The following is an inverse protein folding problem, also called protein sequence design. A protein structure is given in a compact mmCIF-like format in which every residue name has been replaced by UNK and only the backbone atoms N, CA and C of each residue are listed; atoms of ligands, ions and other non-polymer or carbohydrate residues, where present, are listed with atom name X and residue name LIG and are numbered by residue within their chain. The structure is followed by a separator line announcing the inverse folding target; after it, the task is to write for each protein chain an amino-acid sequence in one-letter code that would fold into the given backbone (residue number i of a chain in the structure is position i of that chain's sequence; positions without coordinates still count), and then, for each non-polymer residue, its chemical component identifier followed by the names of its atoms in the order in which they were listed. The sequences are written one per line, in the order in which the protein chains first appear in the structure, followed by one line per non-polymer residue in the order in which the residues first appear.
data_IF_516338267591
#
_entry.id   IF_516338267591
#
_cell.length_a   1.000
_cell.length_b   1.000
_cell.length_c   1.000
_cell.angle_alpha   90.00
_cell.angle_beta   90.00
_cell.angle_gamma   90.00
#
_symmetry.space_group_name_H-M   'P 1'
#
loop_
_entity.id
_entity.type
_entity.pdbx_description
1 polymer ?
#
# COMPACT_ATOMS: atom_id res chain seq x y z
N UNK A 1 -46.69 13.89 11.28
CA UNK A 1 -46.20 14.26 12.09
C UNK A 1 -45.56 15.53 11.66
N UNK A 2 -45.73 16.69 12.66
CA UNK A 2 -45.16 18.00 11.90
C UNK A 2 -43.62 18.05 12.24
N UNK A 3 -43.00 18.17 11.04
CA UNK A 3 -41.96 18.51 11.35
C UNK A 3 -41.37 19.51 12.10
N UNK A 4 -42.16 20.63 11.97
CA UNK A 4 -41.44 22.21 12.07
C UNK A 4 -42.77 23.11 12.32
N UNK A 5 -42.44 24.27 12.58
CA UNK A 5 -43.52 25.28 12.62
C UNK A 5 -42.40 26.92 11.99
N UNK A 6 -42.99 27.64 11.72
CA UNK A 6 -42.67 28.97 11.29
C UNK A 6 -43.59 30.09 12.14
N UNK A 7 -42.95 31.01 12.98
CA UNK A 7 -42.93 31.59 13.92
C UNK A 7 -42.56 32.87 13.67
N UNK A 8 -43.37 34.34 13.17
CA UNK A 8 -42.82 35.50 12.81
C UNK A 8 -42.01 35.98 14.38
N UNK A 9 -40.95 36.82 14.15
CA UNK A 9 -40.16 37.32 15.12
C UNK A 9 -39.83 39.05 14.33
N UNK A 10 -41.11 40.06 14.86
CA UNK A 10 -40.58 41.37 13.90
C UNK A 10 -40.90 41.03 12.89
N UNK A 11 -39.77 42.02 11.75
CA UNK A 11 -39.14 41.68 10.51
C UNK A 11 -38.65 40.12 9.89
N UNK A 12 -38.60 39.50 10.43
CA UNK A 12 -38.06 38.09 10.17
C UNK A 12 -39.12 36.72 10.59
N UNK A 13 -38.53 35.91 9.90
CA UNK A 13 -39.27 34.33 10.17
C UNK A 13 -38.52 33.73 10.63
N UNK A 14 -38.35 32.94 11.91
CA UNK A 14 -38.09 31.79 12.86
C UNK A 14 -38.30 30.62 12.16
N UNK A 15 -37.81 29.61 11.58
CA UNK A 15 -38.11 28.35 11.19
C UNK A 15 -38.04 26.91 12.16
N UNK A 16 -38.68 26.52 12.99
CA UNK A 16 -38.10 25.51 13.94
C UNK A 16 -37.98 24.21 12.90
N UNK A 17 -36.61 23.50 12.84
CA UNK A 17 -36.58 22.28 11.83
C UNK A 17 -36.67 21.15 12.88
N UNK A 18 -37.71 20.13 13.02
CA UNK A 18 -38.09 19.37 13.95
C UNK A 18 -37.05 17.59 13.42
N UNK A 19 -36.42 17.28 13.92
CA UNK A 19 -35.71 16.09 13.23
C UNK A 19 -36.67 14.44 14.20
N UNK A 20 -37.31 14.83 14.96
CA UNK A 20 -37.95 13.50 16.01
C UNK A 20 -36.64 13.73 16.95
N UNK A 21 -37.10 12.82 17.67
CA UNK A 21 -36.07 11.83 19.11
C UNK A 21 -34.87 11.38 18.58
N UNK A 22 -33.49 11.55 18.98
CA UNK A 22 -32.78 10.95 18.92
C UNK A 22 -32.39 9.79 19.75
N UNK A 23 -31.19 8.62 19.61
CA UNK A 23 -31.45 7.34 20.21
C UNK A 23 -31.06 7.47 21.76
N UNK A 24 -30.86 8.59 22.39
CA UNK A 24 -31.35 8.86 24.05
C UNK A 24 -33.07 8.94 23.85
N UNK A 25 -33.87 9.11 23.18
CA UNK A 25 -35.50 9.72 23.20
C UNK A 25 -35.39 11.52 23.46
N UNK A 26 -34.10 12.01 23.38
CA UNK A 26 -34.79 13.59 23.57
C UNK A 26 -34.68 13.60 22.04
N UNK A 27 -35.75 14.74 22.10
CA UNK A 27 -36.33 15.55 20.76
C UNK A 27 -35.31 16.70 20.45
N UNK A 28 -34.75 16.60 19.00
CA UNK A 28 -33.56 17.30 18.48
C UNK A 28 -34.53 18.42 17.37
N UNK A 29 -33.95 19.86 17.76
CA UNK A 29 -34.42 20.57 16.81
C UNK A 29 -33.64 21.64 16.50
N UNK A 30 -33.55 22.45 15.29
CA UNK A 30 -32.74 23.44 15.11
C UNK A 30 -33.80 24.53 14.97
N UNK A 31 -33.25 25.79 14.73
CA UNK A 31 -33.58 26.80 14.28
C UNK A 31 -33.12 27.69 13.32
N UNK A 32 -33.39 28.31 12.45
CA UNK A 32 -33.42 29.26 11.34
C UNK A 32 -34.18 30.14 10.91
N UNK A 33 -33.69 31.86 11.26
CA UNK A 33 -34.03 33.42 10.92
C UNK A 33 -34.02 33.06 9.18
N UNK A 34 -34.86 33.77 8.20
CA UNK A 34 -34.83 33.72 6.92
C UNK A 34 -35.80 35.54 7.54
N UNK A 35 -35.24 36.06 6.40
CA UNK A 35 -36.04 37.16 6.17
C UNK A 35 -37.43 37.72 5.62
N UNK A 36 -37.88 36.51 4.61
CA UNK A 36 -39.09 36.38 3.81
C UNK A 36 -39.77 35.18 4.16
N UNK A 37 -41.32 35.44 4.48
CA UNK A 37 -41.85 34.36 4.40
C UNK A 37 -42.15 33.01 3.60
N UNK A 38 -41.22 33.74 2.35
CA UNK A 38 -41.54 32.76 1.22
C UNK A 38 -40.29 31.40 1.62
N UNK A 39 -39.30 32.01 1.85
CA UNK A 39 -37.90 31.44 2.17
C UNK A 39 -37.99 30.54 3.67
N UNK A 40 -38.46 31.27 4.16
CA UNK A 40 -39.03 30.02 5.43
C UNK A 40 -39.97 28.67 5.46
N UNK A 41 -40.82 29.67 4.21
CA UNK A 41 -41.74 28.31 3.49
C UNK A 41 -40.82 26.98 2.82
N UNK A 42 -40.26 27.69 1.74
CA UNK A 42 -39.60 26.53 1.28
C UNK A 42 -38.30 25.63 1.98
N UNK A 43 -37.97 26.64 2.73
CA UNK A 43 -36.97 25.62 3.62
C UNK A 43 -37.76 25.02 4.60
N UNK A 44 -38.87 24.91 4.90
CA UNK A 44 -39.58 23.84 5.91
C UNK A 44 -40.01 23.04 4.95
N UNK A 45 -40.40 23.18 3.65
CA UNK A 45 -41.27 22.19 2.99
C UNK A 45 -40.01 21.82 2.34
N UNK A 46 -38.63 21.36 2.20
CA UNK A 46 -37.77 21.01 1.62
C UNK A 46 -37.11 20.04 2.87
N UNK A 47 -37.18 20.43 4.35
CA UNK A 47 -37.31 19.65 5.31
C UNK A 47 -38.26 18.44 5.24
N UNK A 48 -39.12 19.30 5.38
CA UNK A 48 -40.56 18.09 5.51
C UNK A 48 -40.18 16.55 4.27
N UNK A 49 -39.76 17.40 2.97
CA UNK A 49 -39.71 16.38 1.82
C UNK A 49 -38.63 14.83 2.50
N UNK A 50 -37.26 15.74 3.07
CA UNK A 50 -36.15 14.81 3.35
C UNK A 50 -36.66 14.08 4.27
N UNK A 51 -37.60 14.40 5.51
CA UNK A 51 -37.81 13.54 6.63
C UNK A 51 -38.66 12.86 6.08
N UNK A 52 -39.93 12.78 5.31
CA UNK A 52 -40.26 11.40 4.46
C UNK A 52 -39.87 11.03 3.97
N UNK A 53 -38.89 11.00 3.11
CA UNK A 53 -38.35 10.57 2.28
C UNK A 53 -36.90 9.74 3.25
N UNK A 54 -36.74 9.97 4.70
CA UNK A 54 -35.94 9.35 5.21
C UNK A 54 -34.12 9.51 4.88
N UNK A 55 -34.25 10.63 4.23
CA UNK A 55 -32.82 11.31 3.86
C UNK A 55 -32.08 12.41 4.72
N UNK A 56 -33.20 12.61 6.03
CA UNK A 56 -32.76 13.78 6.89
C UNK A 56 -31.75 13.08 7.75
N UNK A 57 -30.70 13.64 7.49
CA UNK A 57 -29.59 13.36 9.09
C UNK A 57 -29.69 14.40 9.77
N UNK A 58 -29.65 13.80 11.10
CA UNK A 58 -29.25 14.68 12.74
C UNK A 58 -28.53 15.99 12.55
N UNK A 59 -29.17 17.18 12.65
CA UNK A 59 -27.79 18.54 12.75
C UNK A 59 -26.55 17.30 14.39
N UNK A 60 -25.95 17.52 14.04
CA UNK A 60 -23.96 17.32 14.74
C UNK A 60 -23.38 18.17 14.36
N UNK A 61 -22.84 18.68 15.91
CA UNK A 61 -21.32 19.23 15.70
C UNK A 61 -20.41 18.55 15.38
N UNK A 62 -20.21 17.19 15.21
CA UNK A 62 -18.68 16.79 14.92
C UNK A 62 -18.25 17.22 14.21
N UNK A 63 -16.96 17.50 14.35
CA UNK A 63 -15.98 18.09 13.76
C UNK A 63 -15.24 16.69 12.78
N UNK A 64 -15.25 17.14 11.51
CA UNK A 64 -13.78 16.11 10.76
C UNK A 64 -12.73 15.50 11.65
N UNK A 65 -12.32 16.18 12.45
CA UNK A 65 -11.29 15.48 13.25
C UNK A 65 -11.86 14.35 13.85
N UNK A 66 -13.12 14.68 14.84
CA UNK A 66 -13.80 13.53 15.79
C UNK A 66 -14.26 12.86 15.05
N UNK A 67 -14.95 12.67 13.94
CA UNK A 67 -15.45 11.85 12.90
C UNK A 67 -14.21 10.78 12.73
N UNK A 68 -12.60 11.52 12.07
CA UNK A 68 -11.78 10.68 12.02
C UNK A 68 -11.24 9.68 12.76
N UNK A 69 -10.94 10.18 14.13
CA UNK A 69 -10.67 9.47 15.38
C UNK A 69 -12.01 8.21 15.68
N UNK A 70 -13.02 8.36 15.47
CA UNK A 70 -14.00 7.69 15.48
C UNK A 70 -13.92 6.63 14.36
N UNK A 71 -14.27 6.92 13.14
CA UNK A 71 -14.01 5.92 11.92
C UNK A 71 -12.72 5.26 11.89
N UNK A 72 -11.37 5.99 12.56
CA UNK A 72 -10.17 4.83 12.55
C UNK A 72 -10.29 3.71 13.57
N UNK A 73 -10.50 4.42 14.71
CA UNK A 73 -10.68 3.37 15.85
C UNK A 73 -11.35 2.31 16.23
N UNK A 74 -12.85 2.55 15.34
CA UNK A 74 -13.78 1.60 16.23
C UNK A 74 -14.21 1.03 14.33
N UNK A 75 -14.04 1.84 12.99
CA UNK A 75 -14.41 1.25 12.42
C UNK A 75 -13.64 0.25 11.46
N UNK A 76 -12.76 1.16 10.95
CA UNK A 76 -11.61 0.53 10.00
C UNK A 76 -9.89 -0.39 10.41
N UNK A 77 -9.74 0.20 11.66
CA UNK A 77 -8.65 -0.41 12.79
C UNK A 77 -8.78 -1.93 12.67
N UNK A 78 -10.11 -2.62 13.04
CA UNK A 78 -10.58 -4.13 13.04
C UNK A 78 -10.12 -4.69 11.94
N UNK A 79 -10.34 -4.23 10.62
CA UNK A 79 -10.61 -4.61 9.65
C UNK A 79 -9.27 -4.31 8.92
N UNK A 80 -7.75 -3.41 9.00
CA UNK A 80 -6.96 -3.57 8.44
C UNK A 80 -5.46 -4.06 8.74
N UNK A 81 -4.86 -4.15 8.05
CA UNK A 81 -3.09 -4.68 8.43
C UNK A 81 -2.55 -3.57 8.93
N UNK A 82 -2.21 -3.89 10.04
CA UNK A 82 -1.32 -3.36 11.08
C UNK A 82 0.04 -2.27 10.54
N UNK A 83 0.10 -2.25 8.86
CA UNK A 83 0.96 -1.52 8.44
C UNK A 83 0.24 -0.85 7.31
N UNK A 84 -1.10 -1.17 7.35
CA UNK A 84 -1.74 -0.08 6.57
C UNK A 84 -2.58 0.83 7.71
N UNK A 85 -2.90 0.47 8.91
CA UNK A 85 -3.08 1.39 10.25
C UNK A 85 -1.65 2.37 10.44
N UNK A 86 -1.05 2.05 10.46
CA UNK A 86 0.30 2.86 10.45
C UNK A 86 0.33 4.18 9.66
N UNK A 87 0.31 3.90 8.38
CA UNK A 87 0.33 4.75 7.21
C UNK A 87 -1.53 5.41 7.01
N UNK A 88 -2.39 4.95 7.56
CA UNK A 88 -3.50 5.82 7.91
C UNK A 88 -3.11 6.68 9.12
N UNK A 89 -2.65 6.38 10.32
CA UNK A 89 -2.82 7.25 11.49
C UNK A 89 -1.46 8.04 10.75
N UNK A 90 -0.33 8.49 10.62
CA UNK A 90 0.46 8.75 9.63
C UNK A 90 -0.27 9.83 8.70
N UNK A 91 -1.50 9.96 8.00
CA UNK A 91 -2.22 10.81 6.91
C UNK A 91 -2.92 11.55 8.05
N UNK A 92 -3.43 10.59 8.80
CA UNK A 92 -4.44 11.32 9.93
C UNK A 92 -4.25 12.37 10.56
N UNK A 93 -3.21 12.12 11.50
CA UNK A 93 -2.43 12.93 12.43
C UNK A 93 -1.78 14.17 11.71
N UNK A 94 -0.87 14.06 10.84
CA UNK A 94 0.27 14.74 10.34
C UNK A 94 -0.09 15.94 9.17
N UNK A 95 -1.90 15.13 8.64
CA UNK A 95 -2.22 16.27 7.53
C UNK A 95 -3.55 16.09 7.39
N UNK A 96 -4.57 15.23 7.53
CA UNK A 96 -5.91 15.77 7.86
C UNK A 96 -6.63 16.43 8.61
N UNK A 97 -6.55 15.63 9.79
CA UNK A 97 -6.42 16.62 10.63
C UNK A 97 -5.92 18.36 10.94
N UNK A 98 -4.54 18.66 10.38
CA UNK A 98 -4.09 19.92 11.11
C UNK A 98 -4.89 20.62 9.57
N UNK A 99 -5.63 20.02 8.27
CA UNK A 99 -6.17 20.71 7.40
C UNK A 99 -7.71 21.18 7.44
N UNK A 100 -7.96 19.69 7.71
CA UNK A 100 -9.49 19.97 7.37
C UNK A 100 -9.97 19.75 8.51
N UNK A 101 -9.50 18.88 10.01
CA UNK A 101 -10.50 18.50 11.12
C UNK A 101 -10.93 19.23 11.47
N UNK A 102 -11.08 21.23 11.71
CA UNK A 102 -11.49 21.71 12.46
C UNK A 102 -13.05 21.79 11.97
N UNK A 103 -13.49 21.27 10.18
CA UNK A 103 -14.28 21.62 9.49
C UNK A 103 -15.08 20.74 10.05
N UNK A 104 -16.83 21.17 10.20
CA UNK A 104 -17.66 20.40 10.89
C UNK A 104 -17.76 19.38 10.00
N UNK A 105 -18.19 18.25 10.01
CA UNK A 105 -17.81 16.45 9.30
C UNK A 105 -19.60 16.77 7.81
N UNK A 106 -20.48 17.98 8.49
CA UNK A 106 -21.65 17.93 7.57
C UNK A 106 -21.73 19.56 6.47
N UNK A 107 -20.72 19.96 6.73
CA UNK A 107 -20.36 21.30 6.45
C UNK A 107 -18.75 21.40 5.04
N UNK A 108 -18.32 19.90 5.46
CA UNK A 108 -17.05 19.24 4.48
C UNK A 108 -17.58 19.73 2.80
N UNK A 109 -16.83 20.38 2.25
CA UNK A 109 -17.14 20.51 0.86
C UNK A 109 -15.93 19.87 0.00
N UNK A 110 -16.40 19.52 -1.19
CA UNK A 110 -15.58 18.96 -2.52
C UNK A 110 -14.60 20.12 -3.05
N UNK A 111 -14.87 21.16 -2.65
CA UNK A 111 -14.14 22.16 -2.35
C UNK A 111 -12.63 22.37 -1.97
N UNK A 112 -13.22 22.01 -0.32
CA UNK A 112 -11.92 22.16 0.85
C UNK A 112 -11.27 20.62 0.51
N UNK A 113 -11.68 19.36 0.29
CA UNK A 113 -10.65 18.26 -0.28
C UNK A 113 -10.28 19.20 -1.31
N UNK A 114 -10.26 19.85 -2.74
CA UNK A 114 -9.81 20.06 -3.70
C UNK A 114 -8.96 20.75 -3.56
N UNK A 115 -8.96 21.56 -2.42
CA UNK A 115 -7.78 22.60 -1.91
C UNK A 115 -7.25 21.96 -1.24
N UNK A 116 -7.10 21.02 -0.44
CA UNK A 116 -6.31 19.73 -0.04
C UNK A 116 -5.19 19.26 -0.85
N UNK A 117 -5.50 18.44 -1.63
CA UNK A 117 -4.74 18.14 -2.48
C UNK A 117 -4.51 18.88 -2.74
N UNK A 118 -4.40 20.66 -3.53
CA UNK A 118 -3.39 21.27 -3.99
C UNK A 118 -1.91 21.70 -2.92
N UNK A 119 -2.00 21.95 -1.32
CA UNK A 119 -1.72 22.22 -0.68
C UNK A 119 -0.71 20.83 -0.24
N UNK A 120 -1.57 19.75 -0.44
CA UNK A 120 -0.19 18.63 -0.55
C UNK A 120 0.43 18.74 -1.77
N UNK A 121 -0.12 18.81 -2.50
CA UNK A 121 1.38 18.85 -3.92
C UNK A 121 2.35 20.27 -3.47
N UNK A 122 1.60 21.33 -3.26
CA UNK A 122 2.52 22.39 -3.24
C UNK A 122 2.97 23.22 -2.32
N UNK A 123 2.56 23.08 -1.42
CA UNK A 123 3.23 23.27 -0.01
C UNK A 123 4.00 22.02 0.90
N UNK A 124 3.45 20.70 0.23
CA UNK A 124 4.04 19.90 1.69
C UNK A 124 4.82 18.81 0.27
N UNK A 125 5.01 19.41 -1.23
CA UNK A 125 5.75 18.66 -2.12
C UNK A 125 5.17 17.27 -2.34
N UNK A 126 4.08 16.80 -1.89
CA UNK A 126 3.91 15.26 -2.17
C UNK A 126 3.68 14.67 -3.38
N UNK A 127 3.94 13.49 -4.33
CA UNK A 127 3.98 12.84 -5.37
C UNK A 127 2.09 12.97 -5.56
N UNK A 128 2.09 12.81 -6.90
CA UNK A 128 0.31 12.35 -7.41
C UNK A 128 0.39 11.37 -6.99
N UNK A 129 0.81 10.48 -6.61
CA UNK A 129 0.50 8.98 -6.18
C UNK A 129 0.05 9.09 -4.65
N UNK A 130 1.00 9.38 -3.98
CA UNK A 130 0.77 9.57 -2.33
C UNK A 130 -0.79 10.16 -1.72
N UNK A 131 -1.22 11.79 -2.92
CA UNK A 131 -2.35 12.45 -3.17
C UNK A 131 -3.46 11.79 -2.73
N UNK A 132 -3.02 10.32 -4.29
CA UNK A 132 -4.15 9.18 -3.89
C UNK A 132 -4.39 7.93 -3.13
N UNK A 133 -3.17 8.09 -2.14
CA UNK A 133 -3.48 7.66 -1.19
C UNK A 133 -4.52 7.98 -0.37
N UNK A 134 -4.45 9.23 -0.25
CA UNK A 134 -5.21 10.24 0.70
C UNK A 134 -6.58 10.35 0.14
N UNK A 135 -6.78 10.37 -1.14
CA UNK A 135 -8.20 10.23 -1.48
C UNK A 135 -8.96 8.91 -1.24
N UNK A 136 -8.35 7.51 -1.39
CA UNK A 136 -8.70 6.57 -1.21
C UNK A 136 -9.19 6.20 0.32
N UNK A 137 -7.90 7.16 1.45
CA UNK A 137 -8.63 7.05 2.98
C UNK A 137 -9.90 7.82 2.41
N UNK A 138 -10.20 9.10 2.56
CA UNK A 138 -10.75 10.22 2.15
C UNK A 138 -11.97 9.47 1.56
N UNK A 139 -12.27 8.96 0.80
CA UNK A 139 -13.33 8.22 -0.12
C UNK A 139 -13.85 6.78 1.14
N UNK A 140 -12.97 6.46 2.00
CA UNK A 140 -13.41 4.94 2.49
C UNK A 140 -13.90 5.82 3.93
N UNK A 141 -13.17 7.05 4.36
CA UNK A 141 -14.01 7.00 5.81
C UNK A 141 -14.87 8.12 5.24
N UNK A 142 -15.40 8.84 4.03
CA UNK A 142 -16.60 9.37 4.16
C UNK A 142 -17.40 8.63 3.55
N UNK A 143 -17.38 7.81 2.80
CA UNK A 143 -18.32 6.94 2.88
C UNK A 143 -19.01 6.06 3.78
N UNK A 144 -18.25 5.40 4.84
CA UNK A 144 -18.60 5.60 5.93
C UNK A 144 -19.46 6.36 6.63
N UNK A 145 -19.11 7.40 6.32
CA UNK A 145 -20.20 8.66 7.42
C UNK A 145 -21.32 8.96 6.83
N UNK A 146 -21.51 8.68 5.27
CA UNK A 146 -23.08 8.26 4.40
C UNK A 146 -23.75 7.53 5.05
N UNK A 147 -22.77 6.28 4.94
CA UNK A 147 -23.49 4.96 5.05
C UNK A 147 -24.54 4.79 6.89
N UNK A 148 -23.91 5.63 7.89
CA UNK A 148 -23.90 5.77 8.96
C UNK A 148 -24.67 6.81 9.16
N UNK A 149 -25.41 7.83 8.12
CA UNK A 149 -26.18 8.60 8.23
C UNK A 149 -25.32 9.33 9.25
N UNK A 150 -24.26 10.13 8.98
CA UNK A 150 -23.62 10.64 9.47
C UNK A 150 -23.85 12.23 8.70
N UNK A 151 -23.58 12.21 7.53
CA UNK A 151 -23.52 13.21 6.01
C UNK A 151 -24.42 12.77 5.23
N UNK A 152 -25.63 13.38 4.75
CA UNK A 152 -26.61 12.84 3.68
C UNK A 152 -25.88 12.65 2.27
N UNK A 153 -24.83 12.89 1.87
CA UNK A 153 -24.09 12.85 0.88
C UNK A 153 -22.10 13.02 0.86
N UNK A 154 -21.68 11.99 0.16
CA UNK A 154 -20.33 12.10 0.16
C UNK A 154 -19.67 12.69 -0.50
N UNK A 155 -18.96 13.94 -0.25
CA UNK A 155 -18.51 15.17 -1.41
C UNK A 155 -17.63 14.58 -2.35
N UNK A 156 -16.90 13.30 -1.51
CA UNK A 156 -15.80 12.93 -2.55
C UNK A 156 -16.86 12.67 -4.45
N UNK A 157 -18.00 12.42 -4.21
CA UNK A 157 -18.48 12.25 -5.55
C UNK A 157 -18.21 13.05 -6.65
N UNK A 158 -17.81 14.99 -6.02
CA UNK A 158 -17.36 16.03 -7.19
C UNK A 158 -16.15 15.88 -7.04
N UNK A 159 -15.18 15.28 -6.48
CA UNK A 159 -13.45 15.52 -5.83
C UNK A 159 -12.87 14.54 -6.95
N UNK A 160 -12.10 15.57 -7.79
CA UNK A 160 -11.27 14.82 -8.57
C UNK A 160 -9.76 14.04 -8.26
N UNK A 161 -9.61 13.24 -8.09
CA UNK A 161 -8.25 12.37 -7.61
C UNK A 161 -6.97 13.24 -8.92
N UNK A 162 -5.44 13.69 -8.57
CA UNK A 162 -4.77 13.87 -9.27
C UNK A 162 -4.26 12.85 -10.28
N UNK A 163 -3.90 12.60 -11.29
CA UNK A 163 -3.47 12.12 -12.66
C UNK A 163 -2.27 11.17 -11.71
N UNK A 164 -2.37 9.59 -12.20
CA UNK A 164 -1.56 8.68 -11.57
C UNK A 164 -0.21 8.86 -12.39
N UNK A 165 1.25 9.14 -11.71
CA UNK A 165 1.87 9.08 -12.06
C UNK A 165 2.50 7.81 -12.57
N UNK A 166 3.07 7.49 -13.64
CA UNK A 166 3.60 5.55 -13.92
C UNK A 166 5.11 6.17 -13.85
N UNK A 167 4.94 5.01 -12.80
CA UNK A 167 6.72 4.55 -12.33
C UNK A 167 7.14 4.14 -13.25
N UNK A 168 8.21 3.87 -14.25
CA UNK A 168 8.63 2.95 -15.05
C UNK A 168 9.87 2.35 -13.86
N UNK A 169 9.72 0.90 -13.72
CA UNK A 169 10.28 0.31 -13.17
C UNK A 169 11.78 0.28 -13.52
N UNK A 170 12.60 0.25 -12.62
CA UNK A 170 14.09 0.30 -12.87
C UNK A 170 14.76 -1.06 -12.82
N UNK A 171 15.09 -1.37 -13.78
CA UNK A 171 15.75 -2.26 -13.62
C UNK A 171 17.94 -2.41 -13.82
N UNK A 172 18.53 -3.70 -13.40
CA UNK A 172 19.86 -3.47 -13.55
C UNK A 172 20.02 -4.34 -15.31
N UNK A 173 21.16 -4.24 -16.10
CA UNK A 173 21.33 -5.12 -16.91
C UNK A 173 22.51 -5.98 -16.70
N UNK A 174 22.35 -6.84 -17.29
CA UNK A 174 23.72 -8.10 -16.78
C UNK A 174 24.97 -7.91 -16.48
N UNK A 175 25.65 -6.57 -16.94
CA UNK A 175 26.94 -6.58 -16.67
C UNK A 175 26.52 -5.77 -14.88
N UNK A 176 25.43 -4.57 -14.65
CA UNK A 176 25.19 -3.73 -13.71
C UNK A 176 25.64 -4.83 -12.80
N UNK A 177 24.49 -5.46 -12.83
CA UNK A 177 24.11 -6.47 -11.93
C UNK A 177 25.33 -7.47 -11.62
N UNK A 178 25.85 -7.33 -12.55
CA UNK A 178 27.59 -8.38 -12.64
C UNK A 178 28.11 -7.22 -11.31
N UNK A 179 28.68 -6.02 -11.81
CA UNK A 179 29.57 -4.98 -11.18
C UNK A 179 28.55 -5.23 -9.55
N UNK A 180 27.48 -5.23 -9.49
CA UNK A 180 26.65 -5.32 -8.06
C UNK A 180 27.40 -6.43 -7.24
N UNK A 181 27.22 -7.57 -7.94
CA UNK A 181 27.31 -8.69 -7.40
C UNK A 181 29.23 -8.71 -6.75
N UNK A 182 30.09 -8.33 -7.52
CA UNK A 182 31.58 -7.99 -7.49
C UNK A 182 31.22 -7.22 -5.87
N UNK A 183 30.84 -6.33 -6.25
CA UNK A 183 31.34 -4.85 -5.26
C UNK A 183 30.65 -5.70 -3.77
N UNK A 184 29.20 -6.16 -3.97
CA UNK A 184 28.98 -6.62 -2.33
C UNK A 184 29.82 -7.91 -1.72
N UNK A 185 30.27 -8.42 -2.80
CA UNK A 185 31.22 -9.75 -2.27
C UNK A 185 31.67 -9.30 -0.61
N UNK A 186 31.72 -10.59 0.26
CA UNK A 186 32.91 -9.63 1.48
C UNK A 186 31.92 -8.87 2.31
N UNK A 187 30.77 -8.23 1.83
CA UNK A 187 30.44 -7.52 2.85
C UNK A 187 28.83 -7.82 3.34
N UNK A 188 28.57 -7.34 4.50
CA UNK A 188 27.00 -8.05 4.97
C UNK A 188 25.78 -7.54 4.07
N UNK A 189 25.90 -7.16 2.96
CA UNK A 189 24.86 -7.07 2.08
C UNK A 189 25.00 -8.21 1.29
N UNK A 190 26.10 -9.33 1.11
CA UNK A 190 26.23 -10.12 0.25
C UNK A 190 25.50 -11.07 -0.20
N UNK A 191 24.92 -11.69 0.73
CA UNK A 191 23.90 -12.98 0.50
C UNK A 191 22.10 -12.27 0.35
N UNK A 192 22.48 -11.23 1.39
CA UNK A 192 20.94 -10.74 0.61
C UNK A 192 20.96 -9.70 -0.55
N UNK A 193 21.31 -9.38 -1.50
CA UNK A 193 21.47 -8.94 -2.52
C UNK A 193 21.18 -10.15 -3.58
N UNK A 194 22.41 -11.17 -3.05
CA UNK A 194 22.26 -12.49 -3.91
C UNK A 194 20.87 -13.28 -4.08
N UNK A 195 20.59 -13.55 -2.99
CA UNK A 195 19.29 -14.11 -2.66
C UNK A 195 17.96 -13.07 -3.12
N UNK A 196 18.09 -12.03 -3.36
CA UNK A 196 17.22 -10.76 -4.01
C UNK A 196 17.40 -10.93 -5.39
N UNK A 197 18.57 -11.02 -6.11
CA UNK A 197 18.28 -10.80 -7.12
C UNK A 197 18.63 -12.40 -8.09
N UNK A 198 18.78 -13.49 -7.50
CA UNK A 198 18.74 -14.95 -8.22
C UNK A 198 17.28 -15.53 -7.90
N UNK A 199 16.75 -15.00 -6.68
CA UNK A 199 15.22 -15.72 -6.68
C UNK A 199 14.39 -14.65 -6.68
N UNK A 200 14.02 -13.24 -6.44
CA UNK A 200 13.49 -12.20 -7.00
C UNK A 200 12.72 -11.71 -5.76
N UNK A 201 12.67 -12.10 -4.53
CA UNK A 201 12.11 -12.30 -3.34
C UNK A 201 12.08 -10.52 -3.11
N UNK A 202 10.49 -10.18 -2.20
CA UNK A 202 10.05 -9.50 -2.04
C UNK A 202 11.00 -9.15 -0.37
N UNK A 203 11.80 -8.13 -0.25
CA UNK A 203 12.22 -7.24 0.81
C UNK A 203 11.64 -7.88 1.92
N UNK A 204 10.19 -8.09 2.07
CA UNK A 204 10.01 -8.90 3.40
C UNK A 204 9.76 -10.96 3.71
N UNK A 205 9.97 -10.67 2.20
CA UNK A 205 10.40 -12.09 2.29
C UNK A 205 11.89 -12.54 2.53
N UNK A 206 12.44 -11.96 2.07
CA UNK A 206 13.92 -11.92 2.14
C UNK A 206 14.01 -11.65 3.78
N UNK A 207 13.50 -10.68 4.64
CA UNK A 207 13.93 -10.44 5.75
C UNK A 207 13.19 -11.66 6.66
N UNK A 208 12.23 -12.48 6.19
CA UNK A 208 11.12 -13.09 6.86
C UNK A 208 12.17 -14.47 6.61
N UNK A 209 12.82 -14.68 5.97
CA UNK A 209 13.47 -16.40 5.13
C UNK A 209 14.12 -16.86 6.71
N UNK A 210 13.77 -18.16 7.08
CA UNK A 210 13.96 -19.01 8.07
C UNK A 210 15.18 -20.01 7.84
N UNK A 211 16.11 -20.36 8.41
CA UNK A 211 16.59 -21.73 8.26
C UNK A 211 16.05 -23.02 7.98
N UNK A 212 14.70 -22.92 8.74
CA UNK A 212 13.68 -24.33 8.27
C UNK A 212 13.10 -24.06 7.34
N UNK A 213 12.91 -22.77 6.67
CA UNK A 213 12.29 -23.30 4.96
C UNK A 213 13.19 -23.33 4.04
N UNK A 214 14.97 -24.00 4.48
CA UNK A 214 16.22 -23.65 3.60
C UNK A 214 15.77 -25.35 3.04
N UNK A 215 16.37 -26.25 2.47
CA UNK A 215 16.49 -27.25 2.19
C UNK A 215 17.57 -27.49 1.19
N UNK A 216 19.11 -27.85 1.99
CA UNK A 216 20.44 -27.69 1.13
C UNK A 216 20.47 -29.10 0.42
N UNK A 217 20.16 -30.21 1.15
CA UNK A 217 19.98 -31.41 0.71
C UNK A 217 19.19 -31.69 -1.23
N UNK A 218 18.27 -30.91 -0.84
CA UNK A 218 17.93 -31.25 -2.10
C UNK A 218 17.44 -29.92 -2.86
N UNK A 219 18.44 -28.67 -2.74
CA UNK A 219 18.24 -27.54 -2.89
C UNK A 219 17.09 -26.77 -3.56
N UNK A 220 16.43 -26.72 -2.12
CA UNK A 220 15.15 -26.26 -2.56
C UNK A 220 14.78 -24.49 -1.60
N UNK A 221 14.34 -23.66 -1.85
CA UNK A 221 13.85 -23.00 -0.30
C UNK A 221 12.42 -22.81 -0.93
N UNK A 222 11.44 -22.63 0.61
CA UNK A 222 10.06 -22.74 0.51
C UNK A 222 10.02 -21.69 1.43
N UNK A 223 8.82 -20.29 0.79
CA UNK A 223 8.79 -18.86 1.02
C UNK A 223 7.34 -19.19 2.15
N UNK A 224 7.50 -18.82 2.76
CA UNK A 224 6.14 -19.08 3.75
C UNK A 224 5.89 -17.77 4.39
N UNK A 225 7.03 -17.19 4.98
CA UNK A 225 7.19 -16.27 5.82
C UNK A 225 7.08 -14.72 5.49
N UNK A 226 6.39 -13.53 5.64
CA UNK A 226 6.92 -12.29 5.38
C UNK A 226 7.34 -11.57 6.86
N UNK A 227 8.26 -10.57 6.56
CA UNK A 227 8.55 -9.57 7.87
C UNK A 227 8.27 -8.51 7.41
N UNK A 228 7.94 -7.68 8.35
CA UNK A 228 7.46 -5.97 7.57
C UNK A 228 7.67 -4.96 8.73
N UNK A 229 7.77 -3.80 8.66
CA UNK A 229 7.81 -2.87 9.93
C UNK A 229 6.65 -1.77 9.38
N UNK A 230 5.90 -1.56 10.60
CA UNK A 230 5.35 -0.53 10.78
C UNK A 230 5.74 0.54 11.67
N UNK A 231 6.82 1.60 11.79
CA UNK A 231 7.61 2.38 12.64
C UNK A 231 8.35 1.50 13.19
N UNK A 232 8.44 1.78 14.24
CA UNK A 232 9.19 0.86 15.40
C UNK A 232 9.36 -0.90 15.49
N UNK A 233 7.81 -0.88 14.92
CA UNK A 233 7.18 -2.19 15.40
C UNK A 233 7.72 -3.16 13.92
N UNK A 234 8.35 -4.50 14.44
CA UNK A 234 8.08 -5.96 13.29
C UNK A 234 6.85 -6.25 12.95
N UNK A 235 6.73 -6.91 11.94
CA UNK A 235 5.77 -7.20 12.69
C UNK A 235 5.70 -8.94 11.33
N UNK A 236 5.20 -9.91 11.94
CA UNK A 236 6.04 -11.38 10.74
C UNK A 236 4.37 -11.68 10.45
N UNK A 237 4.49 -12.48 9.43
CA UNK A 237 2.71 -12.62 8.76
C UNK A 237 3.76 -14.05 7.78
N UNK A 238 3.01 -14.94 7.93
CA UNK A 238 2.68 -16.21 6.81
C UNK A 238 2.40 -15.10 5.62
N UNK A 239 2.49 -15.76 4.24
CA UNK A 239 2.36 -15.40 3.45
C UNK A 239 0.06 -15.23 3.33
N UNK A 240 0.12 -13.70 2.83
CA UNK A 240 -1.36 -13.87 2.95
C UNK A 240 -2.34 -14.95 1.83
N UNK A 241 -1.74 -15.52 1.46
CA UNK A 241 -2.72 -16.34 -0.06
C UNK A 241 -1.93 -17.44 0.21
N UNK A 242 -2.51 -19.09 -0.27
CA UNK A 242 -1.74 -20.17 -0.60
C UNK A 242 -0.83 -20.16 -2.03
N UNK A 243 -1.40 -19.18 -3.23
CA UNK A 243 -0.27 -18.40 -3.48
C UNK A 243 0.72 -17.83 -3.53
N UNK A 244 0.79 -17.14 -2.89
CA UNK A 244 2.09 -16.77 -2.13
C UNK A 244 3.26 -17.70 -1.52
N UNK A 245 2.90 -18.76 -1.07
CA UNK A 245 3.72 -19.91 -0.82
C UNK A 245 4.29 -20.06 -2.08
N UNK A 246 5.43 -20.97 -2.05
CA UNK A 246 5.87 -21.25 -2.83
C UNK A 246 7.48 -21.59 -2.68
N UNK A 247 7.55 -23.24 -3.45
CA UNK A 247 8.93 -23.35 -3.10
C UNK A 247 9.84 -23.05 -4.34
N UNK A 248 11.50 -22.65 -4.53
CA UNK A 248 12.14 -22.25 -5.58
C UNK A 248 13.41 -23.22 -5.37
N UNK A 249 13.80 -23.35 -6.48
CA UNK A 249 15.48 -24.00 -6.86
C UNK A 249 16.24 -22.96 -6.17
N UNK A 250 17.62 -23.47 -5.64
CA UNK A 250 18.66 -22.72 -4.94
C UNK A 250 19.48 -23.10 -6.04
N UNK A 251 20.06 -22.33 -7.00
CA UNK A 251 21.11 -22.77 -7.80
C UNK A 251 22.87 -22.91 -6.60
N UNK A 252 23.64 -23.65 -7.17
CA UNK A 252 24.84 -24.20 -6.78
C UNK A 252 25.38 -23.02 -5.84
N UNK A 253 25.41 -21.94 -6.69
CA UNK A 253 26.28 -20.54 -6.06
C UNK A 253 25.61 -19.77 -4.78
N UNK A 254 24.02 -19.97 -4.54
CA UNK A 254 23.60 -19.76 -2.95
C UNK A 254 23.65 -20.81 -2.37
N UNK A 255 23.77 -22.33 -2.61
CA UNK A 255 23.71 -23.18 -2.23
C UNK A 255 25.00 -22.98 -1.03
N UNK A 256 26.22 -23.11 -1.88
CA UNK A 256 27.64 -22.49 -0.93
C UNK A 256 27.69 -21.26 0.08
N UNK A 257 26.91 -19.96 -0.76
CA UNK A 257 26.64 -18.97 0.26
C UNK A 257 25.64 -19.06 1.45
N UNK A 258 24.61 -20.05 1.49
CA UNK A 258 24.07 -20.41 2.83
C UNK A 258 25.08 -21.08 3.52
N UNK A 259 25.62 -22.38 3.17
CA UNK A 259 26.48 -23.03 4.12
C UNK A 259 27.61 -22.44 4.44
N UNK A 260 28.46 -21.34 3.80
CA UNK A 260 28.64 -20.67 4.93
C UNK A 260 28.45 -19.79 5.77
N UNK A 261 27.25 -19.13 5.10
CA UNK A 261 26.58 -18.34 6.20
C UNK A 261 26.03 -18.65 7.45
N UNK A 262 25.97 -20.12 7.68
CA UNK A 262 25.54 -20.99 8.77
C UNK A 262 26.56 -21.00 9.31
N UNK A 263 28.01 -21.54 8.91
CA UNK A 263 29.08 -21.78 9.58
C UNK A 263 29.58 -20.45 10.25
N UNK A 264 29.07 -19.03 9.52
CA UNK A 264 29.77 -18.07 10.09
C UNK A 264 28.91 -17.38 11.32
N UNK A 265 27.76 -17.96 11.17
CA UNK A 265 26.69 -18.33 12.26
C UNK A 265 27.41 -18.55 13.56
N UNK A 266 27.59 -19.97 13.44
CA UNK A 266 28.22 -20.91 14.38
C UNK A 266 29.09 -19.97 14.95
N UNK A 267 29.93 -19.29 14.45
CA UNK A 267 31.30 -18.97 14.65
C UNK A 267 31.35 -17.59 15.26
N UNK A 268 30.00 -16.58 15.02
CA UNK A 268 29.47 -15.77 16.05
C UNK A 268 28.47 -15.87 17.05
N UNK A 269 27.76 -17.30 17.36
CA UNK A 269 27.27 -17.87 18.29
C UNK A 269 28.48 -18.25 19.85
N UNK A 270 29.69 -18.94 19.21
CA UNK A 270 30.38 -18.93 20.04
C UNK A 270 31.08 -17.92 20.38
N UNK A 271 31.40 -16.89 19.53
CA UNK A 271 32.11 -15.62 20.29
C UNK A 271 31.83 -14.58 20.94
N UNK A 272 30.06 -14.28 20.25
CA UNK A 272 28.99 -13.47 21.41
C UNK A 272 28.31 -14.19 22.35
N UNK A 273 28.33 -15.09 22.17
CA UNK A 273 27.92 -16.33 23.79
C UNK A 273 26.02 -15.57 23.98
N UNK A 274 26.34 -15.22 24.95
CA UNK A 274 24.93 -15.16 25.99
C UNK A 274 24.50 -13.56 25.06
N UNK A 275 25.37 -12.73 24.07
CA UNK A 275 24.83 -11.73 23.77
C UNK A 275 24.15 -11.97 22.51
N UNK A 276 24.39 -13.14 21.69
CA UNK A 276 23.72 -13.26 20.41
C UNK A 276 22.54 -13.58 20.43
N UNK A 277 21.63 -13.03 19.60
CA UNK A 277 20.31 -13.31 19.15
C UNK A 277 20.21 -14.87 18.61
N UNK A 278 20.02 -16.05 19.03
CA UNK A 278 19.86 -17.15 18.72
C UNK A 278 18.39 -17.71 18.32
N UNK A 279 17.81 -17.07 17.02
CA UNK A 279 17.32 -17.32 16.66
C UNK A 279 17.15 -18.15 14.64
N UNK A 280 15.97 -18.24 14.34
CA UNK A 280 16.10 -18.90 12.91
C UNK A 280 16.31 -18.28 11.77
N UNK A 281 16.59 -17.27 11.80
CA UNK A 281 16.68 -16.35 10.46
C UNK A 281 17.70 -16.36 9.53
N UNK A 282 17.80 -16.54 8.67
CA UNK A 282 18.78 -16.40 7.67
C UNK A 282 19.44 -15.74 7.26
N UNK A 283 19.27 -13.93 7.00
CA UNK A 283 19.33 -12.82 7.12
C UNK A 283 19.82 -12.15 8.55
N UNK A 284 20.85 -12.48 9.28
CA UNK A 284 21.10 -11.62 10.61
C UNK A 284 22.44 -10.94 10.53
N UNK A 285 22.52 -10.14 11.43
CA UNK A 285 23.15 -9.22 11.96
C UNK A 285 24.61 -10.01 12.49
N UNK A 286 26.11 -9.96 12.49
CA UNK A 286 26.51 -10.32 13.56
C UNK A 286 26.35 -10.77 14.92
N UNK A 287 25.42 -9.81 15.47
CA UNK A 287 24.94 -10.46 16.65
C UNK A 287 23.70 -11.97 16.87
N UNK A 288 23.40 -11.72 15.71
CA UNK A 288 22.56 -12.73 15.54
C UNK A 288 21.18 -12.25 14.76
N UNK A 289 20.93 -10.64 14.99
CA UNK A 289 19.35 -10.37 15.01
C UNK A 289 19.79 -10.06 13.73
N UNK A 290 17.67 -10.07 13.80
CA UNK A 290 17.77 -10.37 12.14
C UNK A 290 17.79 -9.06 11.46
N UNK A 291 17.92 -8.46 10.10
CA UNK A 291 17.85 -7.32 9.47
C UNK A 291 16.56 -6.98 9.21
N UNK A 292 16.07 -5.50 10.31
CA UNK A 292 14.99 -4.44 10.09
C UNK A 292 14.45 -4.44 8.75
N UNK A 293 13.64 -4.07 7.81
CA UNK A 293 12.90 -4.70 6.48
C UNK A 293 13.88 -3.10 6.26
N UNK A 294 13.26 -1.97 7.19
CA UNK A 294 13.55 -0.63 6.45
C UNK A 294 15.38 -0.27 6.62
N UNK A 295 16.12 -0.81 7.60
CA UNK A 295 17.42 -0.43 7.52
C UNK A 295 17.99 -1.61 6.12
N UNK A 296 17.85 -2.87 6.44
CA UNK A 296 18.64 -2.98 4.92
C UNK A 296 18.11 -2.15 3.65
N UNK A 297 16.87 -1.30 3.32
CA UNK A 297 16.58 -0.92 2.45
C UNK A 297 17.67 0.39 2.22
N UNK A 298 17.61 1.05 3.54
CA UNK A 298 18.36 2.17 4.13
C UNK A 298 20.02 1.74 3.68
N UNK A 299 20.72 0.74 4.02
CA UNK A 299 22.33 -0.20 3.59
C UNK A 299 22.36 0.06 2.53
N UNK A 300 21.52 -0.78 1.73
CA UNK A 300 21.51 -0.95 0.65
C UNK A 300 21.66 -0.16 -1.03
N UNK A 301 20.88 1.67 -0.60
CA UNK A 301 20.76 2.60 -0.55
C UNK A 301 21.76 3.43 -0.62
N UNK A 302 22.44 3.23 0.53
CA UNK A 302 23.70 3.85 1.17
C UNK A 302 24.47 3.13 0.54
N UNK A 303 25.28 1.78 0.17
CA UNK A 303 26.43 1.13 -0.11
C UNK A 303 25.95 1.12 -1.91
N UNK A 304 25.00 1.66 -2.74
CA UNK A 304 25.09 2.03 -3.97
C UNK A 304 25.52 3.39 -4.14
N UNK A 305 25.39 4.32 -3.15
CA UNK A 305 25.49 5.65 -3.17
C UNK A 305 26.92 5.47 -3.52
N UNK A 306 28.07 5.08 -1.88
CA UNK A 306 29.11 5.29 -2.11
C UNK A 306 30.16 4.05 -2.97
N UNK A 307 29.20 3.09 -3.46
CA UNK A 307 30.12 2.41 -4.67
C UNK A 307 30.26 3.11 -6.08
N UNK A 308 29.55 4.47 -6.20
CA UNK A 308 28.88 5.01 -7.51
C UNK A 308 28.34 4.64 -8.76
N UNK A 309 26.96 3.48 -7.91
CA UNK A 309 26.24 2.23 -8.57
C UNK A 309 25.16 2.88 -9.08
N UNK A 310 24.34 2.78 -10.14
CA UNK A 310 23.41 3.15 -10.31
C UNK A 310 22.07 2.84 -9.54
N UNK A 311 21.19 3.78 -9.53
CA UNK A 311 20.31 4.35 -8.10
C UNK A 311 19.00 3.43 -8.01
N UNK A 312 18.90 2.19 -7.75
CA UNK A 312 17.91 1.20 -7.76
C UNK A 312 17.50 1.07 -6.14
N UNK A 313 15.89 1.10 -6.01
CA UNK A 313 15.34 0.34 -4.48
C UNK A 313 15.50 -1.04 -4.49
N UNK A 314 15.84 -1.93 -3.37
CA UNK A 314 15.96 -3.16 -3.38
C UNK A 314 14.92 -4.06 -3.87
N UNK A 315 13.53 -3.32 -4.04
CA UNK A 315 12.59 -4.27 -4.34
C UNK A 315 12.74 -4.38 -5.95
N UNK A 316 13.45 -3.61 -6.79
CA UNK A 316 14.12 -3.36 -7.99
C UNK A 316 15.00 -4.44 -8.40
N UNK A 317 15.24 -5.21 -7.70
CA UNK A 317 16.47 -6.60 -7.85
C UNK A 317 14.95 -7.75 -8.34
N UNK A 318 14.13 -7.58 -7.94
CA UNK A 318 12.99 -8.58 -8.30
C UNK A 318 12.84 -8.12 -9.52
N UNK A 319 12.37 -7.10 -10.15
CA UNK A 319 12.34 -6.06 -11.24
C UNK A 319 13.64 -6.83 -12.21
N UNK A 320 14.74 -6.70 -11.94
CA UNK A 320 15.86 -7.41 -12.41
C UNK A 320 16.22 -8.62 -12.27
N UNK A 321 15.45 -9.61 -11.46
CA UNK A 321 15.71 -11.16 -11.98
C UNK A 321 14.59 -11.03 -13.14
N UNK A 322 13.36 -11.05 -13.04
CA UNK A 322 11.99 -10.57 -13.70
C UNK A 322 12.14 -10.54 -15.31
N UNK A 323 13.23 -9.28 -15.68
CA UNK A 323 13.95 -8.66 -16.83
C UNK A 323 14.32 -9.68 -17.55
N UNK A 324 15.97 -9.87 -16.34
CA UNK A 324 16.28 -10.73 -17.32
C UNK A 324 16.34 -12.09 -17.61
N UNK A 325 15.12 -13.02 -16.83
CA UNK A 325 14.20 -14.44 -17.04
C UNK A 325 13.64 -14.00 -18.55
N UNK A 326 13.06 -12.80 -18.35
CA UNK A 326 12.38 -12.77 -20.28
C UNK A 326 13.10 -12.58 -20.80
N UNK A 327 14.34 -12.14 -20.48
CA UNK A 327 15.51 -11.65 -21.91
C UNK A 327 16.22 -13.67 -22.17
N UNK A 328 16.20 -13.94 -21.46
CA UNK A 328 16.44 -15.24 -21.44
C UNK A 328 15.69 -16.27 -22.27
N UNK A 329 14.48 -15.89 -22.19
CA UNK A 329 13.13 -16.31 -22.88
C UNK A 329 12.51 -17.91 -22.38
N UNK A 330 12.48 -17.23 -20.74
CA UNK A 330 11.69 -17.88 -19.77
C UNK A 330 10.23 -17.77 -19.87
N UNK A 331 9.39 -18.39 -19.84
CA UNK A 331 7.62 -18.12 -20.19
C UNK A 331 7.16 -17.03 -19.22
N UNK A 332 6.61 -16.06 -19.48
CA UNK A 332 6.18 -14.87 -18.42
C UNK A 332 5.42 -15.63 -16.80
N UNK A 333 4.89 -17.17 -17.66
CA UNK A 333 4.25 -17.63 -16.91
C UNK A 333 4.92 -18.39 -15.48
N UNK A 334 5.89 -18.56 -16.23
CA UNK A 334 6.94 -19.52 -15.05
C UNK A 334 7.69 -18.43 -14.18
N UNK A 335 8.01 -16.92 -14.81
CA UNK A 335 8.70 -15.57 -14.03
C UNK A 335 7.60 -15.28 -12.99
N UNK A 336 6.07 -15.81 -13.12
CA UNK A 336 5.04 -15.30 -12.37
C UNK A 336 4.84 -15.47 -11.26
N UNK A 337 4.60 -17.39 -11.31
CA UNK A 337 4.94 -18.52 -10.45
C UNK A 337 6.25 -18.37 -9.74
N UNK A 338 7.45 -18.37 -10.35
CA UNK A 338 8.76 -18.21 -8.82
C UNK A 338 8.51 -16.55 -8.32
N UNK A 339 8.17 -15.63 -8.88
CA UNK A 339 8.21 -14.35 -8.20
C UNK A 339 6.38 -14.80 -7.30
N UNK A 340 5.80 -15.48 -7.41
CA UNK A 340 4.42 -15.94 -6.53
C UNK A 340 3.44 -14.22 -6.33
N UNK A 341 3.21 -13.87 -7.73
CA UNK A 341 2.24 -12.97 -8.58
C UNK A 341 0.73 -13.54 -8.01
N UNK A 342 -0.20 -13.12 -7.92
CA UNK A 342 -1.94 -12.94 -7.76
C UNK A 342 -2.37 -12.96 -9.13
N UNK A 343 -2.07 -11.79 -9.84
CA UNK A 343 -2.54 -11.76 -10.81
C UNK A 343 -1.63 -11.67 -12.22
N UNK A 344 -1.82 -11.68 -13.42
CA UNK A 344 -1.26 -11.59 -15.00
C UNK A 344 -0.97 -10.18 -14.99
N UNK A 345 -1.90 -9.21 -14.63
CA UNK A 345 -1.80 -8.11 -15.07
C UNK A 345 -0.71 -7.58 -14.61
N UNK A 346 -0.20 -7.73 -13.48
CA UNK A 346 1.09 -7.07 -12.83
C UNK A 346 2.50 -7.38 -13.67
N UNK A 347 2.89 -8.59 -13.96
CA UNK A 347 3.80 -8.99 -15.08
C UNK A 347 3.79 -8.31 -15.88
N UNK A 348 2.81 -8.57 -16.94
CA UNK A 348 2.33 -7.73 -17.97
C UNK A 348 2.49 -6.27 -18.01
N UNK A 349 2.17 -5.67 -17.04
CA UNK A 349 2.31 -3.90 -17.14
C UNK A 349 3.86 -3.81 -17.24
N UNK A 350 4.59 -3.96 -16.39
CA UNK A 350 6.56 -4.22 -15.98
C UNK A 350 6.99 -4.22 -17.21
N UNK A 351 6.04 -5.44 -18.31
CA UNK A 351 7.19 -5.98 -19.53
C UNK A 351 6.65 -5.39 -21.08
N UNK A 352 5.71 -4.74 -21.01
CA UNK A 352 5.29 -4.39 -22.35
C UNK A 352 6.08 -3.87 -23.33
N UNK A 353 7.47 -3.22 -22.94
CA UNK A 353 8.28 -2.73 -23.43
C UNK A 353 9.24 -4.00 -24.17
N UNK A 354 9.44 -5.36 -23.33
CA UNK A 354 10.10 -6.50 -23.47
C UNK A 354 8.85 -6.95 -24.65
N UNK A 355 7.62 -7.54 -24.79
CA UNK A 355 6.64 -7.97 -25.50
C UNK A 355 6.48 -7.87 -26.97
N UNK A 356 7.59 -7.13 -27.83
CA UNK A 356 7.64 -6.43 -28.75
C UNK A 356 8.81 -7.39 -29.60
N UNK A 357 9.68 -7.88 -28.92
CA UNK A 357 10.77 -8.69 -28.94
C UNK A 357 10.40 -10.39 -28.91
N UNK A 358 9.63 -10.93 -27.48
CA UNK A 358 8.75 -12.00 -27.65
C UNK A 358 7.73 -12.16 -29.05
N UNK A 359 6.97 -11.02 -29.30
CA UNK A 359 6.05 -11.64 -30.06
C UNK A 359 6.74 -11.57 -31.49
N UNK A 360 7.79 -10.77 -31.81
CA UNK A 360 8.57 -11.39 -33.06
C UNK A 360 9.48 -12.49 -33.06
N UNK A 361 9.73 -13.06 -32.06
CA UNK A 361 10.45 -14.24 -31.88
C UNK A 361 9.34 -15.64 -31.80
N UNK A 362 8.34 -15.23 -31.47
CA UNK A 362 6.76 -16.31 -31.54
C UNK A 362 6.26 -16.69 -33.17
N UNK A 363 6.53 -15.47 -33.81
CA UNK A 363 5.92 -15.66 -34.95
C UNK A 363 6.97 -16.17 -35.71
N UNK A 364 8.09 -15.57 -35.62
CA UNK A 364 9.53 -16.69 -36.52
C UNK A 364 9.34 -17.51 -35.98
N UNK A 365 9.10 -18.36 -35.05
CA UNK A 365 8.99 -19.83 -34.45
C UNK A 365 8.21 -20.41 -35.18
N UNK A 366 7.04 -20.00 -35.01
CA UNK A 366 5.38 -20.84 -35.25
C UNK A 366 6.16 -20.24 -37.19
N UNK A 367 6.62 -19.76 -38.01
CA UNK A 367 7.06 -19.82 -39.01
C UNK A 367 8.15 -20.46 -39.70
N UNK A 368 9.07 -20.84 -38.83
CA UNK A 368 9.99 -21.57 -38.79
C UNK A 368 9.65 -23.20 -38.70
N UNK A 369 8.60 -23.46 -37.73
CA UNK A 369 7.92 -24.79 -37.73
C UNK A 369 7.12 -24.92 -38.86
N UNK A 370 6.76 -24.11 -39.46
CA UNK A 370 5.36 -24.50 -40.04
C UNK A 370 6.27 -24.84 -41.56
N UNK A 371 7.61 -23.75 -41.95
CA UNK A 371 8.41 -23.69 -42.93
C UNK A 371 9.58 -25.08 -43.45
N UNK A 372 9.77 -25.50 -41.80
CA UNK A 372 10.04 -27.15 -41.34
C UNK A 372 9.06 -28.09 -41.60
N UNK A 373 7.48 -28.16 -42.01
CA UNK A 373 6.77 -29.16 -41.69
C UNK A 373 6.79 -29.24 -43.14
N UNK A 374 6.24 -28.20 -43.95
CA UNK A 374 6.65 -27.91 -45.41
C UNK A 374 7.62 -28.41 -46.21
N UNK A 375 8.39 -28.58 -45.94
CA UNK A 375 9.86 -29.10 -46.53
C UNK A 375 9.90 -30.89 -46.30
N UNK A 376 9.29 -31.12 -44.91
CA UNK A 376 9.27 -32.60 -45.42
C UNK A 376 7.84 -33.46 -45.73
N UNK A 377 7.11 -32.57 -46.06
CA UNK A 377 5.70 -32.87 -47.07
C UNK A 377 6.33 -32.95 -48.62
#
# INVERSE_FOLDING_TARGET
MAYGSITQRGEAFRVCFDYGKDGSGKRVRQYQTFATKKEATRALNAHKVKMDQGTCVLPSEYTFAQWLDYWYKDIILPQIEETTAYGYRGMIKNYLKPELGEIRLQKLTARDIQRYYTWLMDEKGLSPNTVIKHHNLLTNALNAAESQEYITKNPMSAVSPPKKRQHEAKFYTPEQLGVLLDKVAGTRLELPVYICAYLGLRRGELCGLRWSDVDLEHQTVTIENTRTQAGKKEIEKGTKTVSSTRTLYLPDTLCEMLKTAKEREQECKTAYKNVYDDNDYVVVMEDGKPFRPNYLSELFSKFLTDNDLPKIVLHELRHTFASLSNQAGIPSFNIEKALGHSTPATTQKIYTHLLDRTHTQAVEGVAAIADEARRKA
#
